data_IF_949481068260
#
_entry.id   IF_949481068260
#
_cell.length_a   1.000
_cell.length_b   1.000
_cell.length_c   1.000
_cell.angle_alpha   90.00
_cell.angle_beta   90.00
_cell.angle_gamma   90.00
#
_symmetry.space_group_name_H-M   'P 1'
#
loop_
_entity.id
_entity.type
_entity.pdbx_description
1 polymer ?
#
# COMPACT_ATOMS: atom_id res chain seq x y z
N UNK A 1 3.41 -0.88 9.43
CA UNK A 1 5.39 -0.46 8.86
C UNK A 1 4.84 0.04 7.39
N UNK A 2 4.86 1.25 7.09
CA UNK A 2 5.04 1.08 5.48
C UNK A 2 5.95 0.55 4.50
N UNK A 3 6.06 -0.14 4.00
CA UNK A 3 6.85 -1.01 3.26
C UNK A 3 7.35 -0.25 1.49
N UNK A 4 6.27 0.50 1.15
CA UNK A 4 7.02 1.50 0.26
C UNK A 4 5.41 2.58 0.28
N UNK A 5 5.98 3.75 -0.62
CA UNK A 5 5.31 4.85 -1.09
C UNK A 5 5.70 5.77 -2.47
N UNK A 6 4.20 6.16 -2.65
CA UNK A 6 4.57 6.84 -4.14
C UNK A 6 4.46 8.14 -3.86
N UNK A 7 4.56 8.77 -4.89
CA UNK A 7 3.66 10.56 -4.97
C UNK A 7 3.48 10.67 -5.71
N UNK A 8 2.29 11.06 -5.97
CA UNK A 8 1.21 11.75 -6.89
C UNK A 8 0.35 12.90 -6.66
N UNK A 9 0.15 13.51 -7.96
CA UNK A 9 -0.84 14.40 -7.85
C UNK A 9 -2.09 14.36 -7.07
N UNK A 10 -2.47 15.57 -6.17
CA UNK A 10 -3.76 15.38 -5.54
C UNK A 10 -5.37 14.88 -5.96
N UNK A 11 -5.42 15.25 -7.80
CA UNK A 11 -6.05 14.69 -8.34
C UNK A 11 -5.92 13.33 -8.97
N UNK A 12 -4.68 12.56 -8.71
CA UNK A 12 -4.71 11.31 -8.92
C UNK A 12 -5.66 10.25 -8.78
N UNK A 13 -6.34 9.24 -8.61
CA UNK A 13 -7.20 8.09 -8.70
C UNK A 13 -5.98 6.82 -7.79
N UNK A 14 -6.31 6.92 -6.50
CA UNK A 14 -5.47 5.96 -5.83
C UNK A 14 -5.42 4.30 -6.25
N UNK A 15 -6.79 4.05 -7.03
CA UNK A 15 -6.57 2.78 -7.41
C UNK A 15 -5.85 2.57 -8.40
N UNK A 16 -5.48 3.97 -9.55
CA UNK A 16 -4.59 3.78 -10.36
C UNK A 16 -3.30 3.01 -9.75
N UNK A 17 -2.69 3.61 -9.03
CA UNK A 17 -1.16 3.97 -8.06
C UNK A 17 -1.21 2.42 -7.91
N UNK A 18 -2.12 1.54 -7.42
CA UNK A 18 -1.97 0.31 -6.01
C UNK A 18 -0.64 -0.48 -6.94
N UNK A 19 -0.46 -0.45 -8.27
CA UNK A 19 0.69 -1.20 -8.71
C UNK A 19 1.87 -0.41 -8.46
N UNK A 20 1.99 0.60 -8.50
CA UNK A 20 3.19 1.43 -8.57
C UNK A 20 3.53 1.42 -6.80
N UNK A 21 2.57 1.69 -6.12
CA UNK A 21 3.19 1.15 -4.26
C UNK A 21 3.58 -0.24 -4.45
N UNK A 22 2.92 -1.34 -5.09
CA UNK A 22 3.27 -2.75 -4.94
C UNK A 22 5.14 -2.72 -5.56
N UNK A 23 5.16 -2.31 -6.33
CA UNK A 23 6.23 -1.54 -7.10
C UNK A 23 7.75 -0.94 -6.23
N UNK A 24 6.90 -0.14 -5.55
CA UNK A 24 7.64 0.55 -4.61
C UNK A 24 8.43 -0.15 -3.21
N UNK A 25 7.68 -1.21 -2.91
CA UNK A 25 8.21 -2.17 -2.26
C UNK A 25 9.13 -2.69 -2.00
N UNK A 26 10.01 -2.37 -0.84
CA UNK A 26 11.23 -2.52 -0.72
C UNK A 26 11.29 -4.16 -0.22
N UNK A 27 10.21 -4.45 0.14
CA UNK A 27 10.32 -6.41 0.47
C UNK A 27 9.20 -6.71 -0.07
N UNK A 28 9.35 -7.66 -1.15
CA UNK A 28 8.33 -7.97 -2.02
C UNK A 28 7.75 -9.71 -1.15
N UNK A 29 7.11 -9.44 -1.23
CA UNK A 29 6.07 -10.99 -0.70
C UNK A 29 7.20 -12.13 -1.69
N UNK A 30 7.28 -13.35 -0.56
CA UNK A 30 7.63 -14.35 -1.59
C UNK A 30 6.50 -14.82 -2.33
N UNK A 31 7.40 -15.37 -3.68
CA UNK A 31 6.86 -15.71 -4.49
C UNK A 31 6.25 -17.19 -4.39
N UNK A 32 4.85 -17.19 -4.35
CA UNK A 32 4.33 -18.35 -4.52
C UNK A 32 5.03 -19.75 -4.96
N UNK A 33 5.25 -20.85 -4.48
CA UNK A 33 5.92 -22.08 -4.93
C UNK A 33 5.30 -22.91 -5.80
N UNK A 34 3.92 -22.29 -5.38
CA UNK A 34 3.15 -22.96 -6.51
C UNK A 34 2.90 -22.08 -7.78
N UNK A 35 3.53 -22.61 -8.90
CA UNK A 35 3.28 -22.29 -10.22
C UNK A 35 2.32 -23.19 -11.15
N UNK A 36 1.01 -22.81 -10.83
CA UNK A 36 0.09 -23.85 -12.13
C UNK A 36 0.82 -23.47 -13.15
N UNK A 37 0.82 -24.58 -14.26
CA UNK A 37 0.32 -23.54 -15.78
C UNK A 37 -0.51 -22.58 -16.18
N UNK A 38 -1.57 -22.61 -15.18
CA UNK A 38 -1.99 -21.38 -15.51
C UNK A 38 -2.44 -20.83 -13.73
N UNK A 39 -2.19 -19.93 -13.71
CA UNK A 39 -1.81 -19.21 -12.83
C UNK A 39 -4.04 -18.60 -12.57
N UNK A 40 -4.53 -19.32 -11.42
CA UNK A 40 -6.17 -19.13 -10.92
C UNK A 40 -5.65 -17.73 -10.21
N UNK A 41 -6.13 -16.66 -10.72
CA UNK A 41 -6.62 -15.13 -9.78
C UNK A 41 -6.11 -15.83 -8.49
N UNK A 42 -6.55 -16.80 -7.65
CA UNK A 42 -6.37 -17.20 -6.20
C UNK A 42 -5.69 -17.75 -5.76
N UNK A 43 -4.56 -17.99 -6.68
CA UNK A 43 -3.13 -18.25 -6.15
C UNK A 43 -2.30 -17.21 -6.16
N UNK A 44 -2.39 -15.85 -6.70
CA UNK A 44 -2.21 -14.72 -6.81
C UNK A 44 -1.79 -14.01 -5.21
N UNK A 45 -0.56 -13.38 -4.81
CA UNK A 45 -0.49 -12.52 -3.75
C UNK A 45 -1.20 -12.01 -3.19
N UNK A 46 -2.30 -11.57 -2.46
CA UNK A 46 -3.34 -10.82 -1.93
C UNK A 46 -2.96 -9.65 -1.32
N UNK A 47 -3.25 -8.32 -2.16
CA UNK A 47 -3.23 -6.87 -1.35
C UNK A 47 -4.39 -6.86 -1.07
N UNK A 48 -4.54 -6.01 0.54
CA UNK A 48 -6.17 -5.32 1.06
C UNK A 48 -6.28 -4.15 1.01
N UNK A 49 -7.25 -3.66 -0.02
CA UNK A 49 -7.51 -2.32 -0.07
C UNK A 49 -8.66 -1.79 0.82
N UNK A 50 -9.46 -0.58 0.44
CA UNK A 50 -10.52 -0.09 1.68
C UNK A 50 -11.88 0.23 -0.20
N UNK A 51 -13.13 0.55 0.22
CA UNK A 51 -14.06 0.72 -0.84
C UNK A 51 -13.28 1.34 -2.15
N UNK A 52 -12.35 2.29 -1.89
CA UNK A 52 -11.88 2.82 -3.17
C UNK A 52 -10.87 2.16 -4.06
N UNK A 53 -10.61 1.24 -3.67
CA UNK A 53 -9.94 0.20 -4.61
C UNK A 53 -11.21 -0.90 -4.99
N UNK A 54 -12.01 -1.05 -4.99
CA UNK A 54 -13.14 -1.97 -4.53
C UNK A 54 -13.75 -2.12 -6.65
N UNK A 55 -13.31 -1.15 -7.46
CA UNK A 55 -14.20 -1.16 -8.77
C UNK A 55 -13.28 -2.35 -9.17
N UNK A 56 -13.99 -2.64 -10.05
CA UNK A 56 -13.77 -4.10 -11.38
C UNK A 56 -12.18 -3.52 -12.62
N UNK A 57 -12.07 -2.59 -12.69
CA UNK A 57 -10.68 -2.28 -13.14
C UNK A 57 -9.55 -2.13 -12.48
N UNK A 58 -9.65 -1.45 -11.51
CA UNK A 58 -8.86 -1.78 -10.46
C UNK A 58 -7.99 -2.88 -10.27
N UNK A 59 -8.99 -4.24 -10.09
CA UNK A 59 -8.91 -5.77 -9.81
C UNK A 59 -8.08 -6.04 -10.97
N UNK A 60 -8.64 -5.61 -11.99
CA UNK A 60 -8.25 -6.27 -13.34
C UNK A 60 -6.69 -5.60 -13.52
N UNK A 61 -6.26 -4.61 -13.49
CA UNK A 61 -4.83 -4.08 -13.07
C UNK A 61 -3.91 -4.82 -12.34
N UNK A 62 -4.53 -4.66 -11.54
CA UNK A 62 -4.11 -5.59 -9.89
C UNK A 62 -3.81 -7.02 -10.34
N UNK A 63 -4.31 -7.77 -11.24
CA UNK A 63 -4.20 -9.21 -11.43
C UNK A 63 -3.06 -8.89 -13.07
N UNK A 64 -3.26 -8.06 -13.39
CA UNK A 64 -2.06 -8.07 -14.60
C UNK A 64 -0.93 -8.24 -13.93
N UNK A 65 -0.79 -7.13 -12.86
CA UNK A 65 0.28 -6.94 -12.28
C UNK A 65 0.85 -8.24 -11.29
N UNK A 66 0.40 -8.70 -11.41
CA UNK A 66 0.61 -10.24 -10.46
C UNK A 66 -0.12 -10.82 -9.19
N UNK A 67 -0.90 -9.48 -8.96
CA UNK A 67 -1.41 -9.64 -7.26
C UNK A 67 -3.16 -9.99 -7.15
N UNK A 68 -3.07 -10.31 -6.06
CA UNK A 68 -4.91 -10.24 -6.29
C UNK A 68 -5.49 -9.25 -5.60
N UNK A 69 -6.33 -8.03 -5.77
CA UNK A 69 -6.78 -6.98 -4.90
C UNK A 69 -8.06 -7.11 -4.22
N UNK A 70 -8.18 -7.64 -3.41
CA UNK A 70 -9.30 -7.78 -1.79
C UNK A 70 -10.20 -6.75 -1.74
N UNK A 71 -10.95 -5.84 -1.81
CA UNK A 71 -11.61 -4.40 -1.60
C UNK A 71 -13.10 -4.69 -1.36
N UNK A 72 -13.81 -4.23 -0.70
CA UNK A 72 -15.24 -4.17 -0.79
C UNK A 72 -15.40 -3.15 -1.78
N UNK A 73 -16.95 -3.73 -2.80
CA UNK A 73 -17.13 -3.26 -3.73
C UNK A 73 -18.27 -1.66 -2.84
N UNK A 74 -18.81 -0.90 -3.86
CA UNK A 74 -19.24 0.21 -3.24
C UNK A 74 -20.88 -0.51 -2.68
N UNK A 75 -21.13 -0.27 -2.06
CA UNK A 75 -22.51 -0.44 -1.33
C UNK A 75 -22.10 -2.18 -0.62
N UNK A 76 -21.18 -2.92 -0.88
CA UNK A 76 -21.21 -3.85 0.13
C UNK A 76 -20.54 -3.74 1.78
N UNK A 77 -21.00 -4.40 2.42
CA UNK A 77 -21.02 -4.52 3.92
C UNK A 77 -19.01 -5.06 3.85
N UNK A 78 -18.27 -4.32 4.90
CA UNK A 78 -16.98 -4.23 5.20
C UNK A 78 -16.44 -6.05 5.25
N UNK A 79 -15.62 -6.03 4.83
CA UNK A 79 -14.94 -7.60 4.24
C UNK A 79 -14.46 -7.70 6.16
N UNK A 80 -14.36 -9.21 6.42
CA UNK A 80 -14.21 -9.61 7.85
C UNK A 80 -12.99 -9.32 8.54
N UNK A 81 -12.55 -8.80 9.69
CA UNK A 81 -11.36 -8.52 9.66
C UNK A 81 -10.87 -7.19 9.26
N UNK A 82 -11.10 -6.36 8.25
CA UNK A 82 -10.93 -4.98 7.85
C UNK A 82 -10.37 -3.97 8.71
N UNK A 83 -10.84 -4.06 10.32
CA UNK A 83 -10.64 -3.12 11.37
C UNK A 83 -8.72 -3.37 11.71
N UNK A 84 -8.65 -4.48 11.54
CA UNK A 84 -7.44 -4.61 12.24
C UNK A 84 -6.24 -4.55 11.21
N UNK A 85 -7.03 -4.45 10.19
CA UNK A 85 -6.21 -3.71 8.40
C UNK A 85 -5.83 -2.47 8.68
N UNK A 86 -6.60 -1.89 8.63
CA UNK A 86 -7.63 -0.29 8.17
C UNK A 86 -6.52 0.24 10.39
N UNK A 87 -6.47 -0.45 11.26
CA UNK A 87 -5.86 0.18 12.28
C UNK A 87 -4.39 -0.09 12.07
N UNK A 88 -3.51 -0.61 11.07
CA UNK A 88 -2.32 -0.66 11.41
C UNK A 88 -2.16 0.12 9.99
N UNK A 89 -2.75 0.85 8.92
CA UNK A 89 -2.46 1.66 7.87
C UNK A 89 -2.89 2.92 8.73
N UNK A 90 -3.63 3.41 9.20
CA UNK A 90 -4.12 4.55 10.47
C UNK A 90 -2.57 4.80 11.06
N UNK A 91 -2.19 3.46 12.06
CA UNK A 91 -1.49 3.87 12.58
C UNK A 91 -0.17 4.31 12.20
N UNK A 92 0.12 3.64 10.68
CA UNK A 92 1.41 3.95 9.93
C UNK A 92 1.30 5.73 9.37
N UNK A 93 0.17 6.32 9.27
CA UNK A 93 -0.42 7.33 9.04
C UNK A 93 -0.02 8.39 10.33
N UNK A 94 -0.68 7.82 11.27
CA UNK A 94 -0.35 8.36 12.47
C UNK A 94 1.14 8.52 12.85
N UNK A 95 2.21 7.97 12.78
CA UNK A 95 3.46 7.83 12.92
C UNK A 95 3.95 8.95 12.02
N UNK A 96 3.59 8.72 10.69
CA UNK A 96 4.22 9.74 9.88
C UNK A 96 3.42 11.12 10.08
N UNK A 97 2.27 11.24 10.57
CA UNK A 97 2.59 12.77 11.08
C UNK A 97 3.06 13.79 12.09
N UNK A 98 3.73 12.57 12.65
CA UNK A 98 4.47 13.11 13.99
C UNK A 98 5.47 13.87 12.99
N UNK A 99 6.08 13.91 11.91
CA UNK A 99 7.12 14.51 11.31
C UNK A 99 6.65 15.52 10.03
N UNK A 100 7.25 16.85 11.51
CA UNK A 100 6.21 18.32 10.64
C UNK A 100 6.55 18.66 8.93
N UNK A 101 7.57 18.15 8.80
CA UNK A 101 8.22 18.24 6.95
C UNK A 101 7.10 17.31 6.25
N UNK A 102 6.83 16.38 6.67
CA UNK A 102 5.73 15.32 5.93
C UNK A 102 4.35 16.04 5.50
N UNK A 103 4.07 16.41 7.21
CA UNK A 103 2.88 17.11 7.54
C UNK A 103 2.34 18.01 6.57
N UNK A 104 3.30 19.48 6.99
CA UNK A 104 3.00 20.62 6.06
C UNK A 104 3.55 20.52 4.71
N UNK A 105 3.87 19.57 3.96
CA UNK A 105 4.70 19.16 3.09
C UNK A 105 5.19 20.60 2.53
N UNK A 106 6.61 21.04 2.92
CA UNK A 106 7.70 21.95 2.77
C UNK A 106 8.04 21.98 1.18
N UNK A 107 8.49 20.57 0.72
CA UNK A 107 9.34 20.67 -0.14
C UNK A 107 8.39 20.22 -1.26
N UNK A 108 8.55 21.65 -2.53
CA UNK A 108 7.71 21.51 -3.83
C UNK A 108 8.22 20.21 -4.55
N UNK A 109 9.83 19.49 -4.03
CA UNK A 109 9.94 18.43 -5.49
C UNK A 109 9.51 17.00 -5.14
N UNK A 110 8.71 16.50 -5.76
CA UNK A 110 8.23 15.37 -4.95
C UNK A 110 9.09 13.93 -4.52
N UNK A 111 10.34 14.31 -5.08
CA UNK A 111 11.23 13.01 -4.79
C UNK A 111 12.15 13.65 -3.14
N UNK A 112 11.86 15.11 -3.34
CA UNK A 112 12.56 14.96 -2.20
C UNK A 112 11.28 14.68 -0.74
N UNK A 113 9.82 15.37 -1.29
CA UNK A 113 9.15 14.91 -0.54
C UNK A 113 8.99 13.64 0.02
N UNK A 114 9.45 12.69 -1.25
CA UNK A 114 9.62 10.83 -0.69
C UNK A 114 10.61 10.89 -0.41
N UNK A 115 11.71 11.31 -0.24
CA UNK A 115 12.92 10.71 0.44
C UNK A 115 12.52 11.32 2.35
N UNK A 116 11.81 12.25 2.46
CA UNK A 116 11.08 12.16 3.69
C UNK A 116 10.09 11.07 4.57
N UNK A 117 9.23 11.11 3.66
CA UNK A 117 8.61 9.75 4.02
C UNK A 117 8.82 8.67 4.00
N UNK A 118 10.42 8.44 3.39
CA UNK A 118 11.10 6.97 3.58
C UNK A 118 12.11 7.23 4.78
N UNK A 119 12.48 8.36 4.92
CA UNK A 119 13.81 8.56 6.48
C UNK A 119 12.29 8.27 7.24
N UNK A 120 11.42 9.59 7.63
CA UNK A 120 10.44 8.63 8.41
C UNK A 120 9.95 7.05 9.12
N UNK A 121 9.78 6.60 7.83
CA UNK A 121 9.36 5.04 7.42
C UNK A 121 10.90 4.45 8.34
N UNK A 122 11.97 4.46 7.92
CA UNK A 122 13.05 4.26 8.57
C UNK A 122 13.01 4.10 10.06
N UNK A 123 12.67 5.57 10.47
CA UNK A 123 12.95 5.66 11.93
C UNK A 123 11.62 4.64 12.77
N UNK A 124 10.49 4.75 12.30
CA UNK A 124 9.83 3.65 12.88
C UNK A 124 9.82 2.69 12.78
N UNK A 125 10.65 2.10 11.68
CA UNK A 125 11.29 0.76 11.86
C UNK A 125 12.24 0.63 13.02
N UNK A 126 13.17 1.57 13.40
CA UNK A 126 14.07 1.60 14.08
C UNK A 126 13.38 1.50 15.67
N UNK A 127 12.42 2.52 15.81
CA UNK A 127 11.82 2.52 16.95
C UNK A 127 10.70 0.89 17.52
N UNK A 128 10.30 0.74 16.89
CA UNK A 128 9.78 -0.72 16.60
C UNK A 128 10.53 -1.92 16.67
N UNK A 129 11.67 -1.36 17.19
CA UNK A 129 12.53 -2.80 17.44
C UNK A 129 12.98 -3.82 16.85
N UNK A 130 12.73 -3.34 15.29
CA UNK A 130 13.28 -4.48 14.01
C UNK A 130 14.49 -4.82 13.80
N UNK A 131 15.45 -4.35 14.45
CA UNK A 131 16.97 -4.78 14.54
C UNK A 131 17.25 -5.24 15.96
N UNK A 132 16.16 -5.62 16.79
CA UNK A 132 16.57 -6.55 17.95
C UNK A 132 17.27 -7.77 17.85
#
# INVERSE_FOLDING_TARGET
MPLGAVITGANANDGQQAGDVRAAMVIQPPASERRPQSPDIRDLPSARGDGAYGNEPTRQRAAAQGFRLRAPSRGQTKLPGIGRIRSAVERGHAFLSQFGRIVRRLDRIALRYLGWVQLGACLIFIRAGFFR
#
